data_IF_820837508279
#
_entry.id   IF_820837508279
#
_cell.length_a   1.000
_cell.length_b   1.000
_cell.length_c   1.000
_cell.angle_alpha   90.00
_cell.angle_beta   90.00
_cell.angle_gamma   90.00
#
_symmetry.space_group_name_H-M   'P 1'
#
loop_
_entity.id
_entity.type
_entity.pdbx_description
1 polymer ?
#
# COMPACT_ATOMS: atom_id res chain seq x y z
N UNK A 1 -22.11 6.70 -20.41
CA UNK A 1 -22.04 5.41 -19.79
C UNK A 1 -20.83 4.95 -19.46
N UNK A 2 -19.60 5.19 -20.50
CA UNK A 2 -18.22 4.55 -20.24
C UNK A 2 -17.73 5.39 -19.07
N UNK A 3 -17.88 7.06 -19.33
CA UNK A 3 -17.23 7.34 -18.18
C UNK A 3 -17.03 7.16 -17.00
N UNK A 4 -18.94 6.95 -16.47
CA UNK A 4 -19.09 6.67 -15.06
C UNK A 4 -18.71 5.04 -14.84
N UNK A 5 -18.32 4.24 -15.46
CA UNK A 5 -17.73 3.02 -15.18
C UNK A 5 -15.72 3.04 -14.99
N UNK A 6 -15.62 3.57 -15.83
CA UNK A 6 -13.86 4.92 -15.61
C UNK A 6 -13.80 4.94 -14.26
N UNK A 7 -14.77 6.09 -13.84
CA UNK A 7 -14.25 6.54 -12.84
C UNK A 7 -14.56 5.94 -11.62
N UNK A 8 -15.94 4.70 -11.72
CA UNK A 8 -16.23 3.54 -10.89
C UNK A 8 -14.72 2.82 -10.84
N UNK A 9 -13.94 2.62 -11.43
CA UNK A 9 -12.50 1.93 -11.50
C UNK A 9 -11.82 2.70 -11.30
N UNK A 10 -11.48 3.82 -11.07
CA UNK A 10 -10.54 4.83 -10.25
C UNK A 10 -10.74 4.75 -8.69
N UNK A 11 -12.24 5.18 -8.90
CA UNK A 11 -12.56 5.15 -6.99
C UNK A 11 -12.22 3.31 -6.71
N UNK A 12 -12.29 2.44 -7.09
CA UNK A 12 -11.66 1.45 -6.55
C UNK A 12 -10.28 1.00 -6.13
N UNK A 13 -9.68 1.30 -7.63
CA UNK A 13 -8.23 1.32 -7.82
C UNK A 13 -7.68 2.33 -6.53
N UNK A 14 -8.03 2.93 -6.50
CA UNK A 14 -7.83 4.47 -5.24
C UNK A 14 -8.29 3.43 -4.08
N UNK A 15 -9.01 3.00 -3.53
CA UNK A 15 -9.44 2.51 -2.30
C UNK A 15 -8.61 1.19 -2.34
N UNK A 16 -8.20 0.50 -3.14
CA UNK A 16 -7.39 -0.65 -3.32
C UNK A 16 -5.77 -0.60 -3.03
N UNK A 17 -5.80 0.78 -3.26
CA UNK A 17 -3.93 1.20 -3.06
C UNK A 17 -3.93 1.81 -2.05
N UNK A 18 -4.88 2.65 -1.39
CA UNK A 18 -4.74 3.32 -0.23
C UNK A 18 -5.11 2.14 1.08
N UNK A 19 -5.66 0.84 0.79
CA UNK A 19 -5.93 0.07 2.05
C UNK A 19 -5.07 -0.97 1.27
N UNK A 20 -4.24 -1.46 0.46
CA UNK A 20 -3.16 -2.19 0.16
C UNK A 20 -1.94 -1.59 0.73
N UNK A 21 -1.95 -0.77 0.37
CA UNK A 21 -0.33 0.12 1.22
C UNK A 21 0.04 -0.19 2.58
N UNK A 22 -0.90 0.29 3.35
CA UNK A 22 -0.97 0.87 4.57
C UNK A 22 -0.78 -0.60 5.42
N UNK A 23 -2.18 -1.78 4.79
CA UNK A 23 -1.59 -2.97 5.73
C UNK A 23 -0.09 -3.16 5.17
N UNK A 24 0.38 -3.52 4.25
CA UNK A 24 1.40 -4.08 3.83
C UNK A 24 2.64 -3.07 4.75
N UNK A 25 2.27 -2.24 4.93
CA UNK A 25 3.38 -1.32 5.94
C UNK A 25 3.02 -1.19 7.11
N UNK A 26 1.96 -1.65 7.62
CA UNK A 26 1.74 -2.32 9.05
C UNK A 26 2.40 -3.56 9.31
N UNK A 27 2.18 -3.79 8.45
CA UNK A 27 2.74 -5.45 8.61
C UNK A 27 4.14 -5.62 8.84
N UNK A 28 4.89 -4.82 7.97
CA UNK A 28 6.09 -4.46 8.65
C UNK A 28 6.65 -4.24 9.97
N UNK A 29 5.83 -3.98 10.71
CA UNK A 29 6.12 -3.58 11.96
C UNK A 29 6.56 -4.54 13.03
N UNK A 30 5.82 -5.88 12.45
CA UNK A 30 6.05 -7.39 12.94
C UNK A 30 7.19 -7.98 12.58
N UNK A 31 7.97 -7.58 11.55
CA UNK A 31 8.71 -8.14 11.22
C UNK A 31 10.55 -7.30 11.35
N UNK A 32 11.39 -8.09 11.52
CA UNK A 32 12.99 -7.70 11.20
C UNK A 32 12.68 -5.99 11.00
N UNK A 33 14.01 -5.01 11.65
CA UNK A 33 13.78 -3.87 11.53
C UNK A 33 14.59 -3.53 9.87
N UNK A 34 14.78 -4.33 9.22
CA UNK A 34 14.95 -4.04 7.77
C UNK A 34 13.66 -4.14 6.76
N UNK A 35 12.58 -4.57 6.94
CA UNK A 35 12.00 -4.80 6.31
C UNK A 35 10.79 -3.81 5.85
N UNK A 36 11.00 -2.60 6.71
CA UNK A 36 10.89 -1.43 6.26
C UNK A 36 11.19 -0.77 5.50
N UNK A 37 12.80 -0.61 5.06
CA UNK A 37 13.98 -0.27 4.38
C UNK A 37 14.12 -1.18 3.05
N UNK A 38 12.91 -2.64 2.54
CA UNK A 38 13.49 -3.10 2.00
C UNK A 38 11.81 -3.06 1.12
N UNK A 39 10.74 -3.13 1.91
CA UNK A 39 9.89 -2.42 1.29
C UNK A 39 9.61 -1.11 0.50
N UNK A 40 10.56 -0.22 1.28
CA UNK A 40 10.51 1.26 0.47
C UNK A 40 11.76 1.41 -0.70
N UNK A 41 12.59 0.60 -0.49
CA UNK A 41 13.43 0.14 -1.61
C UNK A 41 12.39 -0.48 -2.93
N UNK A 42 11.51 -1.64 -2.36
CA UNK A 42 10.60 -2.43 -3.39
C UNK A 42 9.49 -1.46 -3.94
N UNK A 43 9.20 -0.75 -3.94
CA UNK A 43 8.44 0.40 -3.87
C UNK A 43 8.64 1.37 -5.12
N UNK A 44 10.30 1.94 -4.77
CA UNK A 44 11.25 2.36 -5.60
C UNK A 44 11.56 2.18 -6.87
N UNK A 45 11.67 0.91 -6.19
CA UNK A 45 12.16 0.07 -8.06
C UNK A 45 11.06 -0.12 -8.56
N UNK A 46 9.84 -0.43 -8.61
CA UNK A 46 8.80 -0.86 -8.70
C UNK A 46 8.14 0.36 -9.80
N UNK A 47 8.48 1.44 -9.37
CA UNK A 47 8.33 3.05 -10.27
C UNK A 47 8.87 2.61 -11.51
N UNK A 48 10.27 2.39 -11.37
CA UNK A 48 11.46 2.20 -12.30
C UNK A 48 11.16 1.25 -13.11
N UNK A 49 10.90 -0.35 -12.58
CA UNK A 49 10.29 -1.21 -12.90
C UNK A 49 9.30 -1.14 -14.20
N UNK A 50 7.84 -0.89 -13.92
CA UNK A 50 6.86 -0.23 -14.05
C UNK A 50 6.77 0.26 -15.24
N UNK A 51 7.92 2.34 -15.07
CA UNK A 51 7.66 2.65 -16.21
C UNK A 51 8.33 1.88 -17.55
N UNK A 52 9.54 1.18 -17.31
CA UNK A 52 10.09 0.50 -18.56
C UNK A 52 9.39 -0.49 -18.78
N UNK A 53 9.15 -1.41 -18.09
CA UNK A 53 7.88 -2.27 -18.52
C UNK A 53 6.92 -1.41 -19.61
N UNK A 54 5.75 -0.65 -18.81
CA UNK A 54 5.25 0.07 -19.48
C UNK A 54 5.77 0.36 -21.53
N UNK A 55 6.93 1.26 -21.21
CA UNK A 55 7.42 1.66 -22.57
C UNK A 55 8.11 0.41 -23.15
N UNK A 56 8.87 -0.74 -22.97
CA UNK A 56 8.76 -1.96 -23.45
C UNK A 56 7.91 -2.62 -24.14
N UNK A 57 6.73 -2.54 -23.96
CA UNK A 57 5.68 -3.51 -24.48
C UNK A 57 4.94 -2.24 -25.41
N UNK A 58 4.93 -1.04 -24.75
CA UNK A 58 4.47 0.01 -26.05
C UNK A 58 5.04 0.77 -26.91
N UNK A 59 6.13 0.47 -26.69
CA UNK A 59 7.18 1.31 -28.17
C UNK A 59 7.93 0.61 -28.34
N UNK A 60 8.51 -0.60 -28.06
CA UNK A 60 9.47 -2.01 -28.66
C UNK A 60 8.53 -2.91 -29.67
N UNK A 61 7.21 -3.54 -28.58
CA UNK A 61 6.88 -4.33 -29.36
C UNK A 61 5.25 -3.48 -30.01
N UNK A 62 5.39 -2.17 -29.95
CA UNK A 62 4.59 -1.44 -30.81
C UNK A 62 2.94 -1.94 -30.31
N UNK A 63 3.00 -2.30 -28.55
CA UNK A 63 1.32 -2.67 -28.66
C UNK A 63 0.46 -2.18 -27.98
N UNK A 64 -0.91 -2.18 -28.33
CA UNK A 64 -1.92 -1.16 -27.64
C UNK A 64 -1.68 -1.04 -26.16
N UNK A 65 -2.13 0.19 -25.80
CA UNK A 65 -2.03 0.30 -24.46
C UNK A 65 -2.75 -0.64 -23.61
N UNK A 66 -4.14 -1.03 -24.07
CA UNK A 66 -4.66 -1.67 -23.33
C UNK A 66 -4.49 -3.06 -23.33
N UNK A 67 -3.70 -3.31 -24.10
CA UNK A 67 -2.78 -4.83 -24.11
C UNK A 67 -1.71 -5.07 -23.14
N UNK A 68 -1.00 -3.73 -23.16
CA UNK A 68 -0.13 -3.73 -22.13
C UNK A 68 -0.66 -3.67 -21.04
N UNK A 69 -1.72 -2.93 -20.18
CA UNK A 69 -2.17 -2.62 -19.18
C UNK A 69 -2.71 -4.40 -18.94
N UNK A 70 -3.74 -4.81 -19.60
CA UNK A 70 -4.11 -5.99 -19.52
C UNK A 70 -2.64 -7.57 -19.04
N UNK A 71 -1.69 -7.21 -19.82
CA UNK A 71 -0.39 -8.03 -19.21
C UNK A 71 0.01 -7.51 -17.76
N UNK A 72 -0.10 -6.41 -17.50
CA UNK A 72 0.37 -6.02 -16.42
C UNK A 72 -0.24 -6.46 -15.66
N UNK A 73 -1.39 -6.83 -15.42
CA UNK A 73 -2.18 -7.64 -14.51
C UNK A 73 -1.95 -8.97 -13.78
N UNK A 74 -0.79 -9.38 -14.08
CA UNK A 74 -0.47 -10.22 -13.63
C UNK A 74 0.68 -10.17 -12.26
N UNK A 75 1.13 -8.55 -12.42
CA UNK A 75 1.85 -8.17 -11.32
C UNK A 75 0.50 -8.08 -10.06
N UNK A 76 -0.49 -7.74 -9.96
CA UNK A 76 -2.18 -7.77 -8.53
C UNK A 76 -2.02 -9.23 -7.95
N UNK A 77 -1.79 -10.25 -8.99
CA UNK A 77 -1.85 -11.88 -9.23
C UNK A 77 -0.11 -11.91 -8.06
N UNK A 78 0.75 -11.96 -8.66
CA UNK A 78 1.62 -12.21 -7.92
C UNK A 78 1.84 -11.69 -6.45
N UNK A 79 1.58 -10.61 -6.36
CA UNK A 79 1.09 -9.74 -4.73
C UNK A 79 0.65 -10.93 -4.29
N UNK A 80 -0.74 -11.07 -4.50
CA UNK A 80 -1.28 -11.93 -3.57
C UNK A 80 -0.46 -13.01 -3.21
N UNK A 81 -0.58 -14.07 -4.55
CA UNK A 81 0.54 -14.88 -4.43
C UNK A 81 1.75 -14.82 -3.22
N UNK A 82 2.30 -14.03 -3.16
CA UNK A 82 3.25 -13.49 -2.21
C UNK A 82 3.07 -13.31 -0.55
N UNK A 83 1.67 -12.46 -0.70
CA UNK A 83 1.28 -12.44 0.44
C UNK A 83 0.75 -13.86 1.03
N UNK A 84 -0.44 -14.46 0.32
CA UNK A 84 -0.16 -15.97 0.68
C UNK A 84 1.05 -16.54 1.16
N UNK A 85 1.72 -17.04 0.26
CA UNK A 85 2.93 -17.39 0.79
C UNK A 85 3.80 -17.12 2.23
N UNK A 86 3.60 -15.69 2.19
CA UNK A 86 4.09 -14.76 3.31
C UNK A 86 3.76 -15.25 5.00
N UNK A 87 1.80 -15.23 4.61
CA UNK A 87 1.26 -15.53 5.81
C UNK A 87 0.90 -17.13 6.52
N UNK A 88 1.64 -17.84 5.17
CA UNK A 88 1.31 -19.24 5.47
C UNK A 88 2.27 -19.61 6.28
N UNK A 89 3.75 -18.85 5.82
CA UNK A 89 5.59 -18.80 7.22
C UNK A 89 4.72 -18.30 8.81
N UNK A 90 3.79 -17.39 8.66
CA UNK A 90 4.17 -16.51 9.50
C UNK A 90 2.77 -17.26 10.52
N UNK A 91 1.91 -18.09 9.96
CA UNK A 91 1.22 -19.50 10.96
C UNK A 91 2.00 -20.27 11.42
N UNK A 92 3.08 -20.84 10.86
CA UNK A 92 3.60 -21.78 11.12
C UNK A 92 5.09 -21.28 11.99
N UNK A 93 5.22 -20.02 11.89
CA UNK A 93 6.60 -19.05 12.80
C UNK A 93 5.44 -19.42 14.55
N UNK A 94 4.46 -18.16 14.29
CA UNK A 94 3.81 -18.02 15.35
C UNK A 94 3.45 -19.24 15.79
N UNK A 95 3.04 -20.39 15.35
CA UNK A 95 2.55 -21.54 16.07
C UNK A 95 4.11 -22.14 16.93
N UNK A 96 5.14 -22.32 16.04
CA UNK A 96 6.87 -22.31 16.94
C UNK A 96 6.56 -21.91 18.42
N UNK A 97 5.88 -20.47 17.94
CA UNK A 97 6.76 -19.24 19.05
C UNK A 97 5.41 -19.35 20.34
N UNK A 98 3.79 -19.73 20.28
CA UNK A 98 3.33 -20.65 20.94
C UNK A 98 3.09 -21.90 21.95
N UNK A 99 3.78 -22.83 20.58
CA UNK A 99 4.43 -24.17 21.52
C UNK A 99 5.20 -24.26 22.25
N UNK A 100 6.66 -23.11 22.28
CA UNK A 100 7.32 -22.33 23.26
C UNK A 100 6.75 -22.44 24.32
N UNK A 101 5.74 -21.10 24.25
CA UNK A 101 5.37 -20.35 25.49
C UNK A 101 4.59 -21.32 26.15
N UNK A 102 3.65 -22.11 25.43
CA UNK A 102 2.63 -23.45 26.61
C UNK A 102 3.34 -24.06 27.14
N UNK A 103 4.78 -24.44 26.92
CA UNK A 103 5.70 -25.24 27.82
C UNK A 103 5.96 -24.57 28.96
N UNK A 104 5.86 -23.54 28.85
CA UNK A 104 6.24 -22.54 30.24
C UNK A 104 5.16 -22.28 30.86
N UNK A 105 3.99 -22.68 30.84
CA UNK A 105 2.45 -21.99 31.20
C UNK A 105 1.24 -22.97 32.14
N UNK A 106 2.25 -24.27 31.35
CA UNK A 106 1.19 -25.36 32.53
C UNK A 106 1.23 -25.31 34.20
N UNK A 107 1.50 -23.79 34.30
CA UNK A 107 1.24 -24.09 36.06
C UNK A 107 0.43 -22.74 35.84
N UNK A 108 -1.00 -22.88 36.72
CA UNK A 108 -1.75 -21.83 36.99
C UNK A 108 -2.54 -21.39 36.31
N UNK A 109 -4.24 -21.66 36.50
CA UNK A 109 -5.09 -20.95 37.18
C UNK A 109 -6.25 -21.03 36.31
N UNK A 110 -7.75 -21.85 36.70
CA UNK A 110 -8.81 -21.61 36.47
C UNK A 110 -9.98 -20.26 36.03
N UNK A 111 -11.00 -20.27 35.10
CA UNK A 111 -12.10 -19.94 35.43
C UNK A 111 -12.60 -19.03 35.77
N UNK A 112 -13.61 -18.21 34.70
CA UNK A 112 -14.39 -17.25 34.55
C UNK A 112 -14.89 -15.57 34.81
N UNK A 113 -15.31 -15.22 34.14
CA UNK A 113 -16.13 -14.18 33.83
C UNK A 113 -16.14 -13.35 32.67
N UNK A 114 -17.10 -13.82 31.74
CA UNK A 114 -17.56 -13.66 29.73
C UNK A 114 -18.23 -12.46 29.83
N UNK A 115 -19.11 -11.88 30.72
CA UNK A 115 -20.14 -10.66 30.72
C UNK A 115 -19.33 -8.96 30.90
N UNK A 116 -18.97 -9.21 32.21
CA UNK A 116 -17.90 -7.21 31.94
C UNK A 116 -16.73 -7.24 31.20
N UNK A 117 -16.23 -8.19 30.55
CA UNK A 117 -15.05 -7.82 29.73
C UNK A 117 -15.25 -7.20 28.82
N UNK A 118 -16.48 -7.46 28.23
CA UNK A 118 -17.10 -6.35 26.28
C UNK A 118 -17.12 -5.19 26.89
N UNK A 119 -17.74 -4.16 27.96
CA UNK A 119 -17.54 -2.90 27.95
C UNK A 119 -16.68 -2.37 28.35
N UNK A 120 -15.87 -3.02 29.17
CA UNK A 120 -14.07 -2.39 29.82
C UNK A 120 -13.54 -2.76 28.76
N UNK A 121 -13.46 -3.51 27.56
CA UNK A 121 -12.49 -3.55 26.54
C UNK A 121 -13.09 -2.48 25.37
N UNK A 122 -14.26 -1.68 25.63
CA UNK A 122 -14.42 -1.09 24.68
C UNK A 122 -14.24 0.30 24.94
N UNK A 123 -14.12 0.61 26.52
CA UNK A 123 -14.03 2.20 27.17
C UNK A 123 -12.13 1.97 26.87
N UNK A 124 -11.55 0.90 27.51
CA UNK A 124 -10.14 0.81 26.97
C UNK A 124 -9.88 1.35 25.37
N UNK A 125 -10.81 0.51 24.53
CA UNK A 125 -9.95 0.40 23.06
C UNK A 125 -10.44 2.43 22.70
N UNK A 126 -11.61 3.09 23.60
CA UNK A 126 -11.62 4.45 22.88
C UNK A 126 -11.27 5.30 23.96
N UNK A 127 -10.35 5.07 24.80
CA UNK A 127 -9.15 5.55 25.55
C UNK A 127 -7.82 5.46 24.84
N UNK A 128 -7.89 4.11 24.47
CA UNK A 128 -6.76 3.72 23.32
C UNK A 128 -6.60 4.45 22.30
N UNK A 129 -7.60 4.54 21.50
CA UNK A 129 -7.75 5.48 20.21
C UNK A 129 -7.63 7.35 20.43
N UNK A 130 -7.87 7.67 21.39
CA UNK A 130 -7.44 9.18 21.75
C UNK A 130 -6.17 9.19 22.53
N UNK A 131 -5.95 8.73 23.24
CA UNK A 131 -4.48 8.77 23.27
C UNK A 131 -3.67 7.85 22.12
N UNK A 132 -3.68 7.32 20.86
CA UNK A 132 -3.40 7.24 19.86
C UNK A 132 -3.07 8.42 19.21
N UNK A 133 -4.82 8.99 18.89
CA UNK A 133 -4.83 10.67 18.15
C UNK A 133 -3.60 11.33 19.38
N UNK A 134 -3.67 11.62 20.38
CA UNK A 134 -2.43 12.55 21.11
C UNK A 134 -1.27 12.02 20.54
N UNK A 135 -0.48 10.88 20.22
CA UNK A 135 0.36 10.51 19.87
C UNK A 135 0.80 10.95 18.18
N UNK A 136 -0.36 11.52 17.61
CA UNK A 136 -0.44 11.92 16.16
C UNK A 136 0.29 13.59 16.33
N UNK A 137 -0.27 14.22 16.89
CA UNK A 137 -0.02 15.49 17.26
C UNK A 137 1.40 16.21 17.20
N UNK A 138 2.27 15.83 17.91
CA UNK A 138 3.74 15.56 17.80
C UNK A 138 4.41 15.34 16.23
N UNK A 139 3.66 14.22 15.57
CA UNK A 139 4.26 13.63 14.54
C UNK A 139 3.04 14.51 13.16
N UNK A 140 2.40 15.49 13.50
CA UNK A 140 1.89 16.54 12.38
C UNK A 140 2.98 17.35 11.72
N UNK A 141 3.97 17.77 12.54
CA UNK A 141 5.06 18.78 12.40
C UNK A 141 6.00 18.17 11.00
N UNK A 142 5.90 17.10 11.38
CA UNK A 142 6.60 16.07 9.38
C UNK A 142 5.62 16.03 8.65
N UNK A 143 4.31 15.22 8.84
CA UNK A 143 3.24 15.05 8.51
C UNK A 143 2.42 16.35 7.20
N UNK A 144 2.29 17.79 8.13
CA UNK A 144 2.01 18.90 7.34
C UNK A 144 2.53 18.93 6.18
N UNK A 145 3.56 19.18 6.19
CA UNK A 145 4.65 19.38 5.19
C UNK A 145 4.73 18.99 3.91
N UNK A 146 5.09 17.32 4.02
CA UNK A 146 4.57 16.34 3.44
C UNK A 146 3.39 16.11 2.76
N UNK A 147 2.73 16.12 3.38
CA UNK A 147 1.14 16.28 2.42
C UNK A 147 0.88 17.17 1.86
N UNK A 148 1.56 18.56 1.99
CA UNK A 148 1.48 19.94 1.08
C UNK A 148 2.37 19.64 -0.51
N UNK A 149 3.37 19.12 -0.08
CA UNK A 149 4.55 18.38 -1.20
C UNK A 149 4.13 17.73 -2.16
N UNK A 150 3.27 16.27 -1.11
CA UNK A 150 2.72 15.08 -2.07
C UNK A 150 0.90 15.49 -2.79
N UNK A 151 0.73 16.72 -2.53
CA UNK A 151 -0.43 16.56 -2.79
C UNK A 151 -0.04 17.50 -4.27
N UNK A 152 0.69 19.02 -3.77
CA UNK A 152 1.02 19.56 -5.14
C UNK A 152 2.15 18.88 -6.48
N UNK A 153 2.16 17.88 -6.02
CA UNK A 153 3.35 17.01 -7.13
C UNK A 153 2.07 16.56 -7.43
N UNK A 154 1.44 16.08 -6.95
CA UNK A 154 -0.01 14.75 -7.52
C UNK A 154 -0.73 16.14 -8.26
N UNK A 155 -0.91 17.63 -8.02
CA UNK A 155 -1.80 18.48 -8.78
C UNK A 155 -1.12 18.79 -10.09
N UNK A 156 -0.16 19.05 -9.59
CA UNK A 156 0.85 18.93 -10.71
C UNK A 156 1.14 17.85 -12.16
N UNK A 157 1.59 16.58 -11.52
CA UNK A 157 1.52 15.75 -12.11
C UNK A 157 0.27 15.19 -13.24
N UNK A 158 -0.93 14.80 -12.51
CA UNK A 158 -2.09 14.65 -12.64
C UNK A 158 -3.06 16.09 -13.70
N UNK A 159 -2.90 17.08 -13.16
CA UNK A 159 -3.81 17.93 -13.16
C UNK A 159 -3.14 19.22 -13.93
N UNK A 160 -1.84 19.57 -13.86
CA UNK A 160 -1.30 20.54 -14.95
C UNK A 160 -0.19 20.32 -15.56
N UNK A 161 -0.16 18.51 -15.78
CA UNK A 161 1.17 18.12 -16.82
C UNK A 161 0.85 18.44 -18.15
N UNK A 162 -0.53 18.00 -18.06
CA UNK A 162 -1.33 18.20 -19.59
C UNK A 162 -1.36 19.96 -20.05
N UNK A 163 -1.26 20.48 -19.43
CA UNK A 163 -1.33 21.95 -19.76
C UNK A 163 -0.05 22.19 -20.30
N UNK A 164 1.14 21.55 -19.88
CA UNK A 164 2.76 21.99 -20.50
C UNK A 164 2.62 21.31 -21.54
N UNK A 165 2.97 21.97 -22.37
CA UNK A 165 3.50 21.75 -23.85
C UNK A 165 4.75 22.41 -24.01
N UNK A 166 5.68 21.48 -24.77
CA UNK A 166 6.72 22.07 -25.18
C UNK A 166 7.13 21.97 -26.59
N UNK A 167 7.04 23.70 -26.84
CA UNK A 167 7.75 23.82 -28.34
C UNK A 167 8.78 23.64 -28.91
N UNK A 168 9.43 23.03 -29.95
CA UNK A 168 10.61 22.92 -30.63
C UNK A 168 11.04 21.41 -29.91
N UNK A 169 10.59 20.44 -29.67
CA UNK A 169 11.17 19.20 -29.26
C UNK A 169 10.72 18.31 -30.38
N UNK A 170 12.19 17.42 -29.98
CA UNK A 170 11.72 15.92 -31.60
C UNK A 170 11.18 15.35 -31.48
N UNK A 171 10.12 15.54 -30.32
CA UNK A 171 8.72 14.72 -29.95
C UNK A 171 7.72 15.13 -30.81
N UNK A 172 6.52 14.63 -31.31
CA UNK A 172 5.44 14.79 -31.77
C UNK A 172 4.20 15.00 -30.49
N UNK A 173 3.55 15.70 -30.51
CA UNK A 173 2.33 16.12 -29.43
C UNK A 173 1.80 15.27 -28.66
N UNK A 174 1.29 14.34 -29.85
CA UNK A 174 0.72 12.77 -28.81
C UNK A 174 1.61 12.31 -28.21
N UNK A 175 3.10 12.34 -28.28
CA UNK A 175 3.66 11.37 -28.28
C UNK A 175 4.23 11.89 -26.14
N UNK A 176 4.44 13.17 -26.40
CA UNK A 176 4.61 13.97 -25.40
C UNK A 176 4.03 13.66 -23.89
N UNK A 177 2.62 12.91 -24.25
CA UNK A 177 1.58 12.96 -23.19
C UNK A 177 1.30 11.16 -22.85
N UNK A 178 2.23 10.50 -23.59
CA UNK A 178 2.07 9.22 -23.67
C UNK A 178 2.80 8.15 -22.05
N UNK A 179 3.18 8.94 -21.11
CA UNK A 179 3.42 8.22 -19.76
C UNK A 179 2.75 9.30 -18.98
#
# INVERSE_FOLDING_TARGET
KVIALSLFGVVCASISAGVGEVTMLQLTSFYAKHTVSAWSSGTGAAGLFGALSYTGLTSLLKLSPRTAILILLFIPVLLVVSYIMVGASQAVARHRQYQQMSEQTTTDVDTDSNADEKIIHVNATLKDFRSRIKLVKPLLKYMIPLTIVYFAEYLINQGLYELIFFRNTSMSHPTQYRW
#
